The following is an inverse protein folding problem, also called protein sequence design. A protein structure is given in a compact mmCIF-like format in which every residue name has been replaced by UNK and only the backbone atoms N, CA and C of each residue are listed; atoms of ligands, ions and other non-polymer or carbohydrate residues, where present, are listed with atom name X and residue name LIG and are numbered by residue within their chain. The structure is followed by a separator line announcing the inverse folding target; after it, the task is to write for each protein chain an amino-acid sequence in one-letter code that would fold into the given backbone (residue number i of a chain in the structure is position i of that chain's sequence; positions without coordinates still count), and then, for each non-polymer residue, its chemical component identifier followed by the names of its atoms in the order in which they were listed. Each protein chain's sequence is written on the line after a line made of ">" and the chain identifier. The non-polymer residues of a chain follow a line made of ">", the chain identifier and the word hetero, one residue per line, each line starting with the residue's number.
data_IF_773933113651
#
_entry.id   IF_773933113651
#
_cell.length_a   1.000
_cell.length_b   1.000
_cell.length_c   1.000
_cell.angle_alpha   90.00
_cell.angle_beta   90.00
_cell.angle_gamma   90.00
#
_symmetry.space_group_name_H-M   'P 1'
#
loop_
_entity.id
_entity.type
_entity.pdbx_description
1 polymer ?
#
# COMPACT_ATOMS: atom_id res chain seq x y z
N UNK A 1 -3.62 16.41 29.60
CA UNK A 1 -2.53 15.61 30.62
C UNK A 1 -2.67 14.12 30.40
N UNK A 2 -1.48 13.08 29.98
CA UNK A 2 -1.24 11.69 29.56
C UNK A 2 -1.14 10.97 30.66
N UNK A 3 -2.19 10.65 30.87
CA UNK A 3 -2.17 9.50 32.28
C UNK A 3 -0.82 8.18 32.08
N UNK A 4 -0.07 8.57 33.25
CA UNK A 4 1.40 8.01 34.02
C UNK A 4 1.25 6.63 33.74
N UNK A 5 0.15 5.92 33.86
CA UNK A 5 -0.49 4.39 34.07
C UNK A 5 -1.00 4.20 32.61
N UNK A 6 -1.31 4.64 31.16
CA UNK A 6 -0.72 4.34 30.16
C UNK A 6 0.20 4.58 29.50
N UNK A 7 1.35 5.44 30.02
CA UNK A 7 2.87 5.51 29.62
C UNK A 7 3.46 3.67 30.26
N UNK A 8 3.54 3.39 31.08
CA UNK A 8 3.62 2.06 31.71
C UNK A 8 3.26 0.35 31.03
N UNK A 9 1.54 0.89 30.69
CA UNK A 9 1.49 0.01 29.92
C UNK A 9 1.63 -0.34 28.14
N UNK A 10 1.66 0.79 27.47
CA UNK A 10 2.51 0.96 26.06
C UNK A 10 3.78 0.44 26.24
N UNK A 11 4.65 0.85 27.43
CA UNK A 11 6.33 0.53 27.44
C UNK A 11 5.96 -0.90 27.58
N UNK A 12 5.12 -1.81 28.43
CA UNK A 12 4.97 -2.97 28.70
C UNK A 12 5.16 -3.57 27.11
N UNK A 13 3.81 -3.31 26.52
CA UNK A 13 3.34 -3.90 25.45
C UNK A 13 4.52 -3.95 23.81
N UNK A 14 4.70 -2.85 24.09
CA UNK A 14 6.56 -2.46 23.01
C UNK A 14 7.64 -3.53 23.51
N UNK A 15 7.88 -3.86 24.65
CA UNK A 15 8.61 -5.28 25.01
C UNK A 15 8.10 -6.53 24.55
N UNK A 16 6.76 -6.32 23.98
CA UNK A 16 6.56 -7.68 23.48
C UNK A 16 6.92 -8.01 22.17
N UNK A 17 7.65 -6.96 21.14
CA UNK A 17 8.35 -7.06 20.06
C UNK A 17 8.92 -7.73 19.52
N UNK A 18 8.49 -8.79 18.16
CA UNK A 18 9.89 -9.74 18.56
C UNK A 18 10.87 -9.23 17.22
N UNK A 19 10.36 -7.64 16.39
CA UNK A 19 10.62 -7.38 15.55
C UNK A 19 10.10 -5.91 15.21
N UNK A 20 11.47 -4.96 14.43
CA UNK A 20 10.06 -3.53 13.75
C UNK A 20 8.94 -3.92 13.14
N UNK A 21 8.83 -5.04 12.12
CA UNK A 21 7.24 -4.84 11.58
C UNK A 21 6.37 -5.14 12.58
N UNK A 22 6.49 -6.03 14.08
CA UNK A 22 5.36 -6.29 14.91
C UNK A 22 5.21 -4.99 15.86
N UNK A 23 6.56 -4.12 16.16
CA UNK A 23 6.43 -3.14 17.20
C UNK A 23 5.83 -2.05 16.15
N UNK A 24 6.01 -1.77 15.05
CA UNK A 24 5.08 -0.98 14.01
C UNK A 24 3.41 -1.42 13.99
N UNK A 25 3.66 -1.99 14.09
CA UNK A 25 1.86 -2.49 14.14
C UNK A 25 1.24 -2.38 15.46
N UNK A 26 1.89 -2.78 16.64
CA UNK A 26 1.76 -2.36 18.03
C UNK A 26 1.26 -0.96 18.05
N UNK A 27 2.67 -0.21 17.52
CA UNK A 27 2.48 1.54 17.79
C UNK A 27 1.07 1.86 16.44
N UNK A 28 0.79 1.13 15.78
CA UNK A 28 -0.70 1.25 15.15
C UNK A 28 -1.56 1.79 15.65
N UNK A 29 -1.95 0.15 16.81
CA UNK A 29 -2.90 -0.42 17.46
C UNK A 29 -3.15 0.36 18.19
N UNK A 30 -2.04 0.74 19.35
CA UNK A 30 -2.20 2.18 20.25
C UNK A 30 -2.21 3.44 20.04
N UNK A 31 -2.39 4.04 18.90
CA UNK A 31 -2.45 4.97 18.37
C UNK A 31 -1.51 6.19 18.64
N UNK A 32 -0.10 5.86 18.59
CA UNK A 32 1.64 6.08 18.75
C UNK A 32 2.09 6.56 17.13
N UNK A 33 1.78 6.24 16.15
CA UNK A 33 2.02 6.76 15.06
C UNK A 33 1.07 7.03 14.11
N UNK A 34 1.64 8.19 13.43
CA UNK A 34 0.67 8.44 12.19
C UNK A 34 1.04 7.97 11.34
N UNK A 35 2.65 7.69 10.44
CA UNK A 35 3.10 6.75 9.35
C UNK A 35 4.02 5.78 9.53
N UNK A 36 4.18 5.09 8.81
CA UNK A 36 5.51 3.50 8.47
C UNK A 36 6.61 4.81 7.80
N UNK A 37 6.60 5.99 7.36
CA UNK A 37 7.43 6.05 6.26
C UNK A 37 9.01 6.07 7.18
N UNK A 38 9.88 5.58 6.32
CA UNK A 38 11.31 5.06 7.47
C UNK A 38 11.22 4.29 8.23
N UNK A 39 10.40 3.27 9.09
CA UNK A 39 10.20 2.53 9.58
C UNK A 39 10.23 0.97 9.28
N UNK A 40 10.14 0.50 8.05
CA UNK A 40 10.27 -0.37 7.32
C UNK A 40 11.20 -1.78 7.74
N UNK A 41 12.43 -0.58 7.21
CA UNK A 41 13.66 -1.46 7.22
C UNK A 41 13.79 -2.18 5.98
N UNK A 42 13.84 -3.28 6.01
CA UNK A 42 13.72 -4.60 4.58
C UNK A 42 12.28 -5.16 4.95
N UNK A 43 11.08 -4.75 5.83
CA UNK A 43 10.04 -5.41 5.69
C UNK A 43 8.98 -5.04 4.38
N UNK A 44 8.62 -5.47 4.03
CA UNK A 44 7.29 -5.13 2.92
C UNK A 44 5.93 -4.25 3.41
N UNK A 45 6.09 -3.28 2.98
CA UNK A 45 4.87 -2.33 3.65
C UNK A 45 3.58 -3.00 2.42
N UNK A 46 2.40 -2.53 3.15
CA UNK A 46 1.27 -3.13 2.65
C UNK A 46 0.56 -2.13 2.80
N UNK A 47 -0.93 -1.67 1.55
CA UNK A 47 -2.08 -0.82 1.22
C UNK A 47 -2.99 -2.10 1.63
N UNK A 48 -4.19 -1.74 2.72
CA UNK A 48 -5.02 -2.13 2.45
C UNK A 48 -6.91 -1.61 1.24
N UNK A 49 -7.19 -2.84 1.18
CA UNK A 49 -8.81 -3.07 0.53
C UNK A 49 -9.50 -4.14 1.39
N UNK A 50 -10.62 -3.67 2.16
CA UNK A 50 -11.42 -4.72 2.93
C UNK A 50 -12.32 -4.53 2.05
N UNK A 51 -13.15 -5.73 1.94
CA UNK A 51 -14.99 -5.72 1.17
C UNK A 51 -15.57 -6.91 1.60
N UNK A 52 -16.54 -6.92 1.21
CA UNK A 52 -17.76 -7.77 1.57
C UNK A 52 -17.24 -9.42 0.52
N UNK A 53 -17.86 -10.43 0.81
CA UNK A 53 -17.11 -11.82 0.62
C UNK A 53 -17.39 -12.11 -0.67
N UNK A 54 -18.72 -11.71 -0.98
CA UNK A 54 -19.30 -11.60 -2.01
C UNK A 54 -18.45 -11.35 -3.58
N UNK A 55 -17.52 -9.82 -3.15
CA UNK A 55 -16.76 -9.08 -4.34
C UNK A 55 -15.27 -9.84 -3.94
N UNK A 56 -14.85 -11.11 -3.10
CA UNK A 56 -13.82 -11.23 -3.72
C UNK A 56 -12.71 -11.56 -4.00
N UNK A 57 -14.05 -12.43 -5.45
CA UNK A 57 -12.86 -13.22 -6.25
C UNK A 57 -13.15 -12.47 -7.41
N UNK A 58 -14.05 -11.49 -8.34
CA UNK A 58 -13.71 -9.90 -8.86
C UNK A 58 -12.58 -9.10 -8.50
N UNK A 59 -12.55 -9.14 -7.50
CA UNK A 59 -11.15 -8.31 -6.82
C UNK A 59 -9.92 -9.19 -7.03
N UNK A 60 -9.56 -10.67 -6.68
CA UNK A 60 -8.44 -11.10 -7.13
C UNK A 60 -8.52 -11.51 -8.52
N UNK A 61 -9.51 -11.42 -9.88
CA UNK A 61 -9.32 -11.55 -10.73
C UNK A 61 -9.22 -9.99 -11.08
N UNK A 62 -9.45 -8.53 -10.87
CA UNK A 62 -8.78 -7.68 -10.68
C UNK A 62 -6.91 -7.33 -10.75
N UNK A 63 -6.82 -7.73 -9.59
CA UNK A 63 -5.28 -7.67 -9.42
C UNK A 63 -4.86 -9.03 -10.00
N UNK A 64 -5.26 -9.88 -10.76
CA UNK A 64 -4.41 -10.78 -10.98
C UNK A 64 -4.12 -10.60 -12.46
N UNK A 65 -4.95 -9.96 -12.92
CA UNK A 65 -5.02 -8.77 -14.40
C UNK A 65 -4.09 -7.34 -14.17
N UNK A 66 -4.08 -6.70 -12.90
CA UNK A 66 -3.46 -5.80 -12.95
C UNK A 66 -2.17 -5.89 -11.84
N UNK A 67 -0.83 -6.65 -12.11
CA UNK A 67 -0.39 -7.21 -10.84
C UNK A 67 0.86 -6.38 -10.65
N UNK A 68 0.97 -5.26 -12.16
CA UNK A 68 1.83 -3.99 -11.60
C UNK A 68 1.38 -3.50 -10.28
N UNK A 69 0.07 -2.70 -11.00
CA UNK A 69 -0.63 -1.67 -10.10
C UNK A 69 -1.46 -1.92 -8.58
N UNK A 70 -1.67 -3.37 -8.48
CA UNK A 70 -2.59 -4.01 -7.73
C UNK A 70 -2.07 -5.70 -6.88
N UNK A 71 -0.21 -5.47 -6.85
CA UNK A 71 0.19 -6.84 -6.39
C UNK A 71 -0.49 -7.15 -5.02
N UNK A 72 -1.33 -8.24 -4.65
CA UNK A 72 -1.73 -9.37 -3.88
C UNK A 72 -0.39 -9.67 -2.88
N UNK A 73 -0.31 -8.89 -1.79
CA UNK A 73 0.87 -9.91 -0.84
C UNK A 73 -0.34 -10.84 0.13
N UNK A 74 -1.35 -10.30 0.69
CA UNK A 74 -1.94 -11.23 1.22
C UNK A 74 -3.38 -11.62 1.27
N UNK A 75 -4.09 -12.45 1.85
CA UNK A 75 -5.60 -12.02 1.99
C UNK A 75 -6.06 -12.55 3.73
N UNK A 76 -7.07 -12.14 4.04
CA UNK A 76 -8.11 -12.90 5.23
C UNK A 76 -8.34 -13.70 4.62
N UNK A 77 -9.38 -15.04 5.23
CA UNK A 77 -10.27 -15.83 4.99
C UNK A 77 -11.96 -14.67 5.43
N UNK A 78 -12.77 -15.21 4.90
CA UNK A 78 -14.31 -14.37 5.54
C UNK A 78 -14.42 -13.95 6.56
N UNK A 79 -14.41 -13.01 7.28
CA UNK A 79 -14.65 -12.71 9.01
C UNK A 79 -13.41 -13.50 9.45
N UNK A 80 -12.25 -13.62 9.88
CA UNK A 80 -11.13 -13.73 9.99
C UNK A 80 -10.13 -12.72 10.04
N UNK A 81 -10.71 -11.66 11.03
CA UNK A 81 -9.12 -10.49 10.70
C UNK A 81 -7.73 -10.83 11.55
N UNK A 82 -7.07 -11.81 12.06
CA UNK A 82 -6.20 -12.05 12.88
C UNK A 82 -5.59 -13.06 11.96
N UNK A 83 -5.97 -13.11 10.70
CA UNK A 83 -4.80 -14.11 10.29
C UNK A 83 -4.48 -14.09 8.69
N UNK A 84 -3.53 -14.00 8.14
CA UNK A 84 -3.54 -13.52 6.72
C UNK A 84 -2.78 -14.98 6.00
N UNK A 85 -3.13 -15.24 4.87
CA UNK A 85 -2.61 -15.93 3.86
C UNK A 85 -1.30 -15.55 3.19
N UNK A 86 -0.63 -15.98 2.34
CA UNK A 86 0.04 -16.85 2.94
C UNK A 86 0.42 -16.53 4.48
N UNK A 87 0.54 -17.83 5.29
CA UNK A 87 1.47 -17.46 6.71
C UNK A 87 2.39 -16.93 6.87
N UNK A 88 3.28 -16.71 6.20
CA UNK A 88 4.77 -15.94 5.95
C UNK A 88 4.82 -14.41 6.38
N UNK A 89 3.28 -13.94 5.71
CA UNK A 89 2.63 -12.56 5.18
C UNK A 89 2.81 -11.61 6.74
N UNK A 90 1.96 -12.20 7.63
CA UNK A 90 2.17 -12.64 9.25
C UNK A 90 2.74 -13.46 10.09
N UNK A 91 3.04 -13.42 10.67
CA UNK A 91 3.83 -14.11 11.73
C UNK A 91 3.21 -14.52 13.51
N UNK A 92 2.88 -13.04 13.54
CA UNK A 92 2.73 -12.63 14.97
C UNK A 92 1.41 -13.21 15.32
N UNK A 93 0.86 -14.12 16.30
CA UNK A 93 -0.13 -14.45 16.77
C UNK A 93 -1.32 -13.47 17.33
N UNK A 94 -0.97 -12.01 17.41
CA UNK A 94 -1.67 -11.03 18.25
C UNK A 94 -1.90 -10.32 17.03
N UNK A 95 -1.67 -10.30 15.52
CA UNK A 95 -1.99 -9.52 14.50
C UNK A 95 -3.85 -9.57 14.72
N UNK A 96 -3.98 -8.57 14.45
CA UNK A 96 -5.23 -8.07 13.91
C UNK A 96 -5.31 -6.56 12.74
N UNK A 97 -5.87 -7.44 12.16
CA UNK A 97 -6.20 -6.43 10.56
C UNK A 97 -7.05 -5.12 11.02
N UNK A 98 -7.59 -5.01 11.81
CA UNK A 98 -8.43 -4.32 12.32
C UNK A 98 -8.52 -2.41 13.06
N UNK A 99 -6.84 -3.16 13.64
CA UNK A 99 -6.34 -2.36 14.44
C UNK A 99 -4.84 -1.61 13.89
N UNK A 100 -4.33 -2.89 13.31
CA UNK A 100 -2.95 -2.36 13.28
C UNK A 100 -2.38 -1.90 11.68
N UNK A 101 -3.28 -1.11 11.42
CA UNK A 101 -3.15 0.18 10.40
C UNK A 101 -3.37 1.56 11.30
N UNK A 102 -2.34 2.21 11.27
CA UNK A 102 -2.57 3.44 11.84
C UNK A 102 -3.81 4.74 11.29
N UNK A 103 -4.48 4.38 10.06
CA UNK A 103 -5.81 5.06 9.81
C UNK A 103 -6.74 4.23 8.58
N UNK A 104 -7.86 4.03 8.57
CA UNK A 104 -8.80 3.53 7.95
C UNK A 104 -9.82 4.75 7.02
N UNK A 105 -10.26 4.63 6.02
CA UNK A 105 -11.28 4.97 5.57
C UNK A 105 -12.19 3.65 5.71
N UNK A 106 -13.77 4.81 5.64
CA UNK A 106 -15.04 3.61 6.00
C UNK A 106 -16.07 4.47 5.09
N UNK A 107 -16.37 3.31 3.85
CA UNK A 107 -17.16 3.41 2.71
C UNK A 107 -18.62 2.51 2.63
N UNK A 108 -19.61 3.22 2.70
CA UNK A 108 -20.85 2.44 2.70
C UNK A 108 -21.31 3.45 1.70
N UNK A 109 -21.61 1.91 0.61
CA UNK A 109 -22.12 2.34 -0.53
C UNK A 109 -21.58 3.17 -1.65
N UNK A 110 -20.04 2.82 -1.51
CA UNK A 110 -19.91 4.12 -2.44
C UNK A 110 -18.96 5.02 -1.19
N UNK A 111 -20.04 6.07 -0.86
CA UNK A 111 -19.81 6.99 -0.48
C UNK A 111 -18.96 6.36 1.18
N UNK A 112 -17.43 7.73 1.45
CA UNK A 112 -17.17 8.24 2.20
C UNK A 112 -18.01 8.61 3.58
N UNK A 113 -17.96 7.38 4.80
CA UNK A 113 -18.30 7.55 5.59
C UNK A 113 -17.81 8.32 6.83
N UNK A 114 -16.67 7.79 7.32
CA UNK A 114 -16.10 8.29 8.23
C UNK A 114 -14.05 8.08 8.05
N UNK A 115 -13.38 8.63 8.93
CA UNK A 115 -12.23 8.49 8.56
C UNK A 115 -11.63 7.85 10.59
N UNK A 116 -11.14 6.48 10.43
CA UNK A 116 -11.23 5.60 12.03
C UNK A 116 -9.46 5.86 12.28
N UNK A 117 -9.20 5.31 13.63
CA UNK A 117 -8.23 4.70 13.96
C UNK A 117 -8.53 3.17 14.10
N UNK A 118 -9.44 2.61 14.01
CA UNK A 118 -9.53 0.88 13.61
C UNK A 118 -10.88 0.69 12.89
N UNK A 119 -11.16 -0.03 12.69
CA UNK A 119 -12.93 -1.21 11.77
C UNK A 119 -13.22 -1.53 12.61
N UNK A 120 -13.06 -2.03 14.09
CA UNK A 120 -13.84 -3.10 14.95
C UNK A 120 -14.97 -3.04 14.95
N UNK A 121 -16.28 -1.68 14.72
CA UNK A 121 -16.91 -1.94 14.57
C UNK A 121 -18.09 -2.19 13.23
N UNK A 122 -17.30 -1.74 12.01
CA UNK A 122 -17.57 -1.75 10.87
C UNK A 122 -17.61 -3.66 10.66
N UNK A 123 -16.68 -4.17 10.85
CA UNK A 123 -16.24 -5.61 10.93
C UNK A 123 -17.28 -6.36 11.23
N UNK A 124 -17.48 -7.22 10.30
CA UNK A 124 -18.08 -8.68 10.18
C UNK A 124 -18.16 -9.78 9.06
N UNK A 125 -18.32 -10.63 10.37
CA UNK A 125 -18.19 -12.20 9.80
C UNK A 125 -18.12 -12.50 8.12
N UNK A 126 -18.55 -11.37 7.14
CA UNK A 126 -18.51 -11.73 5.70
C UNK A 126 -17.49 -10.37 4.94
N UNK A 127 -16.74 -10.02 5.95
CA UNK A 127 -15.54 -9.20 5.38
C UNK A 127 -14.21 -10.16 5.16
N UNK A 128 -13.61 -9.55 3.93
CA UNK A 128 -12.17 -10.09 3.13
C UNK A 128 -11.13 -9.27 3.32
N UNK A 129 -10.23 -8.97 3.92
CA UNK A 129 -8.84 -8.09 3.76
C UNK A 129 -8.49 -9.16 2.76
N UNK A 130 -7.54 -8.17 1.77
CA UNK A 130 -6.54 -7.59 1.02
C UNK A 130 -5.18 -7.30 1.60
N UNK A 131 -4.54 -7.75 1.40
CA UNK A 131 -3.06 -6.68 1.84
C UNK A 131 -2.26 -6.64 0.02
N UNK A 132 -2.12 -5.65 -0.23
CA UNK A 132 -2.01 -5.04 -1.08
C UNK A 132 -0.13 -4.60 -1.27
N UNK A 133 0.96 -4.88 -1.97
CA UNK A 133 2.08 -4.60 -1.56
C UNK A 133 2.31 -2.99 -2.12
N UNK A 134 3.07 -1.96 -1.99
CA UNK A 134 3.35 -1.04 -1.61
C UNK A 134 4.95 -0.43 -2.23
N UNK A 135 4.76 0.39 -3.08
CA UNK A 135 6.12 1.19 -3.41
C UNK A 135 7.49 1.73 -2.63
N UNK A 136 6.99 2.16 -1.17
CA UNK A 136 8.07 1.74 -0.23
C UNK A 136 8.93 0.78 0.05
N UNK A 137 8.31 -0.03 -0.37
CA UNK A 137 9.54 -1.88 -0.34
C UNK A 137 10.69 -1.53 -0.80
N UNK A 138 10.60 -0.72 -2.27
CA UNK A 138 12.43 -0.73 -2.70
C UNK A 138 12.96 0.59 -2.86
N UNK A 139 12.61 1.58 -1.97
CA UNK A 139 12.88 3.25 -1.84
C UNK A 139 14.36 2.42 -0.78
N UNK A 140 14.03 1.27 0.16
CA UNK A 140 15.42 1.42 0.85
C UNK A 140 16.76 0.68 0.30
N UNK A 141 16.39 -0.39 -0.90
CA UNK A 141 17.30 -0.51 -2.03
C UNK A 141 18.03 0.92 -2.94
N UNK A 142 17.12 1.91 -3.19
CA UNK A 142 17.54 2.44 -3.86
C UNK A 142 18.40 3.70 -3.06
N UNK A 143 17.90 3.70 -1.14
CA UNK A 143 18.48 4.77 -0.53
C UNK A 143 20.18 4.03 -0.56
N UNK A 144 19.71 2.55 -0.63
CA UNK A 144 21.35 1.59 0.21
C UNK A 144 22.51 1.56 -1.24
N UNK A 145 21.78 2.66 -2.55
CA UNK A 145 22.64 2.27 -3.67
C UNK A 145 22.94 4.10 -3.63
N UNK A 146 22.45 4.76 -2.69
CA UNK A 146 22.88 6.07 -3.11
C UNK A 146 21.89 7.35 -3.77
N UNK A 147 20.64 6.85 -4.07
CA UNK A 147 19.90 7.70 -4.66
C UNK A 147 18.68 8.06 -4.08
N UNK A 148 18.15 9.03 -4.56
CA UNK A 148 17.48 10.56 -3.45
C UNK A 148 16.18 9.32 -3.86
N UNK A 149 15.39 9.73 -2.26
CA UNK A 149 14.12 9.34 -1.64
C UNK A 149 13.64 10.90 -1.95
N UNK A 150 12.73 11.80 -2.26
CA UNK A 150 13.06 12.70 -2.76
C UNK A 150 12.03 13.33 -1.69
N UNK A 151 10.62 12.47 -1.45
CA UNK A 151 9.67 12.77 -0.22
C UNK A 151 10.00 12.56 1.26
N UNK A 152 10.99 11.57 1.30
CA UNK A 152 11.64 11.33 2.46
C UNK A 152 12.59 12.47 3.23
N UNK A 153 13.35 12.84 1.80
CA UNK A 153 14.37 13.86 2.58
C UNK A 153 13.44 15.65 3.01
N UNK A 154 12.67 15.18 2.38
CA UNK A 154 11.12 16.96 2.30
C UNK A 154 10.62 16.47 3.34
N UNK A 155 10.62 15.45 3.79
CA UNK A 155 8.97 15.47 5.06
C UNK A 155 8.07 15.57 4.03
N UNK A 156 7.58 15.02 3.26
CA UNK A 156 6.83 15.10 2.45
C UNK A 156 6.03 13.18 2.40
N UNK A 157 4.41 13.39 1.94
CA UNK A 157 4.45 11.69 1.50
C UNK A 157 4.59 11.91 0.18
N UNK A 158 4.86 10.59 -0.14
CA UNK A 158 5.08 10.49 -1.86
C UNK A 158 3.36 11.24 -2.89
N UNK A 159 3.94 12.03 -4.07
CA UNK A 159 2.72 12.34 -5.16
C UNK A 159 2.81 11.45 -5.45
N UNK A 160 0.84 11.38 -6.27
CA UNK A 160 0.20 10.23 -6.83
C UNK A 160 -0.72 10.95 -7.34
N UNK A 161 -0.30 10.07 -9.16
CA UNK A 161 -1.32 10.69 -10.12
C UNK A 161 -2.09 9.60 -10.60
N UNK A 162 -3.57 9.77 -10.37
CA UNK A 162 -4.64 9.70 -11.67
C UNK A 162 -3.38 9.61 -13.44
N UNK A 163 -3.73 8.72 -13.88
CA UNK A 163 -3.31 8.33 -15.17
C UNK A 163 -4.02 8.24 -16.15
N UNK A 164 -4.40 8.13 -17.53
CA UNK A 164 -4.94 8.20 -18.71
C UNK A 164 -4.87 6.33 -18.68
N UNK A 165 -4.30 5.47 -17.69
CA UNK A 165 -3.95 3.90 -18.62
C UNK A 165 -5.49 3.18 -17.63
N UNK A 166 -6.41 2.65 -18.48
CA UNK A 166 -7.35 1.80 -17.85
C UNK A 166 -6.80 0.68 -17.31
N UNK A 167 -7.47 0.54 -15.76
CA UNK A 167 -6.92 -0.71 -15.19
C UNK A 167 -8.08 -1.73 -16.28
N UNK A 168 -7.26 -2.98 -16.44
CA UNK A 168 -7.91 -4.23 -16.95
C UNK A 168 -9.04 -4.55 -16.17
N UNK A 169 -10.33 -4.47 -16.33
CA UNK A 169 -11.67 -4.40 -15.76
C UNK A 169 -11.65 -6.25 -15.22
N UNK A 170 -12.38 -6.56 -14.04
CA UNK A 170 -13.02 -8.15 -13.26
C UNK A 170 -14.30 -7.88 -13.05
N UNK A 171 -14.99 -8.22 -13.29
CA UNK A 171 -16.41 -8.43 -12.46
C UNK A 171 -17.00 -7.17 -12.42
N UNK A 172 -17.11 -6.78 -10.90
CA UNK A 172 -17.86 -5.73 -10.42
C UNK A 172 -16.76 -4.17 -10.79
N UNK A 173 -15.50 -5.03 -10.52
CA UNK A 173 -14.28 -3.58 -10.72
C UNK A 173 -14.11 -3.26 -12.03
N UNK A 174 -14.42 -1.98 -12.46
CA UNK A 174 -14.29 -1.25 -13.92
C UNK A 174 -14.28 -0.11 -13.50
N UNK A 175 -13.64 0.85 -14.84
CA UNK A 175 -13.84 2.15 -15.13
C UNK A 175 -13.01 2.99 -14.01
N UNK A 176 -11.79 2.06 -13.67
CA UNK A 176 -10.71 2.39 -12.50
C UNK A 176 -9.73 3.09 -13.85
N UNK A 177 -8.46 3.71 -13.18
CA UNK A 177 -7.45 4.02 -14.02
C UNK A 177 -6.58 3.70 -13.34
N UNK A 178 -5.08 3.28 -13.89
CA UNK A 178 -3.71 3.08 -13.10
C UNK A 178 -3.32 4.49 -12.18
N UNK A 179 -2.78 4.20 -11.54
CA UNK A 179 -2.49 5.42 -9.87
C UNK A 179 -1.15 5.26 -10.31
N UNK A 180 -0.26 6.42 -10.97
CA UNK A 180 1.04 6.06 -10.30
C UNK A 180 1.76 6.76 -8.75
N UNK A 181 3.04 6.53 -8.73
CA UNK A 181 3.75 7.36 -8.19
C UNK A 181 4.97 7.66 -8.57
N UNK A 182 4.93 8.85 -8.10
CA UNK A 182 6.24 9.73 -8.78
C UNK A 182 7.46 9.95 -7.81
N UNK A 183 8.55 10.19 -8.23
CA UNK A 183 9.90 10.38 -7.91
C UNK A 183 10.72 10.88 -8.92
N UNK A 184 11.76 11.69 -8.14
CA UNK A 184 12.53 12.89 -8.98
C UNK A 184 13.95 12.30 -9.49
N UNK A 185 14.64 12.08 -10.51
CA UNK A 185 15.92 11.87 -10.34
C UNK A 185 16.43 12.80 -11.62
N UNK A 186 17.73 12.38 -11.58
CA UNK A 186 18.66 12.43 -13.06
C UNK A 186 18.57 11.68 -14.11
N UNK A 187 18.46 12.23 -15.16
CA UNK A 187 18.08 11.34 -16.48
C UNK A 187 19.28 10.01 -16.99
N UNK A 188 20.66 10.39 -16.20
CA UNK A 188 21.53 9.11 -15.88
C UNK A 188 21.54 7.85 -14.87
N UNK A 189 20.43 8.68 -13.96
CA UNK A 189 20.11 8.00 -12.68
C UNK A 189 18.85 6.81 -13.28
N UNK A 190 17.95 6.84 -14.47
CA UNK A 190 17.25 6.26 -14.56
C UNK A 190 17.69 4.64 -14.61
N UNK A 191 18.38 4.52 -15.42
CA UNK A 191 18.42 2.82 -15.92
C UNK A 191 19.47 2.01 -14.38
N UNK A 192 19.57 2.51 -13.74
CA UNK A 192 20.46 2.30 -12.63
C UNK A 192 18.92 2.41 -11.45
N UNK A 193 18.01 3.49 -11.21
CA UNK A 193 16.82 3.12 -10.56
C UNK A 193 15.64 1.90 -11.15
N UNK A 194 16.31 1.60 -12.70
CA UNK A 194 15.48 0.40 -13.28
C UNK A 194 15.77 -0.80 -13.09
N UNK A 195 17.18 -0.79 -12.86
CA UNK A 195 17.89 -2.03 -12.53
C UNK A 195 17.49 -2.50 -11.19
N UNK A 196 17.46 -1.34 -10.21
CA UNK A 196 17.46 -1.85 -8.66
C UNK A 196 15.84 -2.03 -8.27
N UNK A 197 15.08 -1.68 -9.02
CA UNK A 197 13.37 -1.50 -8.51
C UNK A 197 13.41 -2.82 -9.74
N UNK A 198 13.40 -3.22 -10.54
CA UNK A 198 13.20 -4.30 -11.32
C UNK A 198 12.67 -5.75 -10.86
N UNK A 199 13.61 -6.26 -9.76
CA UNK A 199 13.24 -7.25 -8.99
C UNK A 199 11.93 -7.46 -8.01
N UNK A 200 11.51 -6.09 -7.79
CA UNK A 200 11.04 -6.41 -7.15
C UNK A 200 9.43 -6.03 -7.70
N UNK A 201 8.72 -6.81 -8.42
CA UNK A 201 7.87 -6.98 -9.49
C UNK A 201 6.60 -7.32 -8.41
N UNK A 202 6.44 -7.66 -7.09
CA UNK A 202 5.55 -8.29 -6.02
C UNK A 202 5.51 -6.85 -5.73
N UNK A 203 5.94 -5.79 -5.83
CA UNK A 203 5.52 -4.71 -5.04
C UNK A 203 5.82 -3.40 -6.06
N UNK A 204 5.23 -3.68 -7.16
CA UNK A 204 5.16 -2.41 -8.38
C UNK A 204 6.58 -2.98 -9.51
N UNK A 205 7.74 -3.59 -9.00
CA UNK A 205 8.69 -3.47 -10.43
C UNK A 205 9.64 -1.82 -10.45
N UNK A 206 9.82 -2.06 -11.21
CA UNK A 206 10.53 -1.28 -12.86
C UNK A 206 9.57 -0.30 -13.06
N UNK A 207 9.95 1.18 -13.10
CA UNK A 207 9.31 2.39 -13.61
C UNK A 207 8.21 2.15 -14.72
N UNK A 208 7.16 2.81 -14.71
CA UNK A 208 6.09 2.59 -16.07
C UNK A 208 6.52 3.48 -16.99
N UNK A 209 6.99 5.04 -16.51
CA UNK A 209 7.13 6.02 -17.33
C UNK A 209 8.29 6.81 -16.89
N UNK A 210 8.78 7.60 -17.46
CA UNK A 210 9.93 8.65 -17.05
C UNK A 210 10.11 10.07 -17.60
N UNK A 211 10.41 11.25 -17.15
CA UNK A 211 10.50 12.51 -18.24
C UNK A 211 9.29 12.93 -18.21
N UNK A 212 9.35 14.12 -19.15
CA UNK A 212 8.39 15.18 -19.28
C UNK A 212 7.14 14.24 -20.18
N UNK A 213 7.72 14.12 -21.19
CA UNK A 213 7.50 13.38 -22.66
C UNK A 213 6.53 11.75 -21.76
N UNK A 214 7.12 11.30 -21.02
CA UNK A 214 6.68 10.19 -20.14
C UNK A 214 5.49 10.44 -19.46
N UNK A 215 5.23 11.40 -19.01
CA UNK A 215 4.50 11.66 -17.93
C UNK A 215 3.19 12.58 -18.88
N UNK A 216 3.24 12.81 -19.73
CA UNK A 216 2.24 13.45 -20.58
C UNK A 216 2.11 12.41 -21.58
N UNK A 217 2.77 11.05 -21.54
CA UNK A 217 2.20 10.02 -22.57
C UNK A 217 1.31 8.75 -21.31
N UNK A 218 1.31 9.25 -20.24
CA UNK A 218 0.49 8.68 -19.24
C UNK A 218 -0.92 9.45 -18.48
N UNK A 219 -0.93 10.69 -19.73
CA UNK A 219 -1.90 11.61 -19.43
C UNK A 219 -2.21 12.66 -17.61
N UNK A 220 -0.57 13.03 -17.58
CA UNK A 220 0.03 13.68 -16.33
C UNK A 220 0.04 15.36 -17.11
N UNK A 221 -0.80 15.90 -16.90
CA UNK A 221 -0.17 17.26 -17.65
C UNK A 221 0.06 18.04 -16.64
N UNK A 222 0.52 18.14 -15.49
CA UNK A 222 1.06 18.84 -14.53
C UNK A 222 1.74 17.87 -13.44
N UNK A 223 2.74 17.77 -12.89
CA UNK A 223 3.74 16.74 -12.30
C UNK A 223 3.56 18.12 -10.35
N UNK A 224 3.00 19.45 -10.67
CA UNK A 224 3.07 20.17 -9.37
C UNK A 224 2.12 19.80 -9.14
N UNK A 225 0.94 19.46 -9.34
CA UNK A 225 -0.26 19.08 -8.91
C UNK A 225 -0.98 17.69 -8.87
N UNK A 226 -0.25 17.05 -8.01
CA UNK A 226 -0.53 15.68 -7.39
C UNK A 226 -2.05 15.41 -7.03
N UNK A 227 -2.87 14.17 -7.77
CA UNK A 227 -4.20 13.82 -7.18
C UNK A 227 -4.36 13.37 -5.78
N UNK A 228 -3.01 13.09 -5.09
CA UNK A 228 -2.76 12.39 -3.64
C UNK A 228 -0.97 12.41 -3.41
N UNK A 229 -1.44 12.39 -2.38
CA UNK A 229 -0.16 13.27 -1.78
C UNK A 229 0.34 14.71 -1.48
N UNK A 230 1.72 15.02 -1.56
CA UNK A 230 2.31 16.30 -1.76
C UNK A 230 3.02 16.53 -2.42
N UNK A 231 3.01 17.45 -3.22
CA UNK A 231 3.78 18.39 -4.01
C UNK A 231 5.54 18.17 -3.91
N UNK A 232 6.04 17.57 -4.70
CA UNK A 232 7.77 17.31 -4.47
C UNK A 232 8.71 18.50 -4.63
N UNK A 233 9.49 18.47 -4.10
CA UNK A 233 10.70 19.60 -4.68
C UNK A 233 11.87 18.59 -6.25
N UNK A 234 12.15 19.85 -6.57
CA UNK A 234 12.42 20.07 -7.84
C UNK A 234 14.33 20.08 -7.52
N UNK A 235 15.16 19.49 -8.19
CA UNK A 235 16.18 19.79 -7.76
C UNK A 235 17.13 20.04 -9.59
N UNK A 236 17.46 21.35 -9.72
CA UNK A 236 18.37 21.39 -10.87
C UNK A 236 17.71 20.80 -12.50
N UNK A 237 17.90 19.53 -12.99
CA UNK A 237 17.37 18.85 -14.07
C UNK A 237 16.45 17.63 -14.10
N UNK A 238 16.76 17.82 -12.66
CA UNK A 238 16.09 16.34 -11.98
C UNK A 238 14.57 16.04 -13.49
N UNK A 239 14.15 14.89 -13.37
CA UNK A 239 13.02 14.70 -14.25
C UNK A 239 12.33 13.27 -13.30
N UNK A 240 10.90 13.54 -13.62
CA UNK A 240 9.71 12.55 -13.05
C UNK A 240 9.98 11.57 -13.43
N UNK A 241 10.19 10.40 -12.52
CA UNK A 241 10.08 8.95 -12.83
C UNK A 241 8.83 8.23 -11.77
N UNK A 242 8.10 7.38 -12.87
CA UNK A 242 6.92 7.06 -12.53
C UNK A 242 6.45 5.34 -12.22
N UNK A 243 6.25 5.00 -11.00
CA UNK A 243 5.69 3.59 -10.73
C UNK A 243 4.33 2.99 -10.42
N UNK A 244 3.99 2.05 -10.70
CA UNK A 244 2.73 1.50 -10.16
C UNK A 244 2.47 2.21 -8.81
N UNK A 245 1.09 2.22 -8.30
CA UNK A 245 1.09 2.49 -7.17
C UNK A 245 -0.34 1.62 -6.54
N UNK A 246 -0.42 1.14 -5.55
CA UNK A 246 -1.29 0.20 -4.38
C UNK A 246 -2.61 1.04 -4.15
N UNK A 247 -2.48 2.58 -4.10
CA UNK A 247 -3.56 3.32 -4.39
C UNK A 247 -4.77 2.76 -5.45
N UNK A 248 -4.47 2.61 -6.90
CA UNK A 248 -4.70 2.09 -7.69
C UNK A 248 -6.37 1.02 -7.54
N UNK A 249 -6.00 -0.04 -6.71
CA UNK A 249 -6.97 -1.20 -6.32
C UNK A 249 -8.22 0.55 -5.57
N UNK A 250 -7.84 1.18 -4.49
CA UNK A 250 -8.69 1.89 -3.96
C UNK A 250 -9.11 2.57 -5.35
N UNK A 251 -8.76 3.19 -5.71
CA UNK A 251 -9.39 4.39 -7.07
C UNK A 251 -10.47 3.57 -7.98
N UNK A 252 -9.94 1.82 -7.94
CA UNK A 252 -11.08 1.12 -8.94
C UNK A 252 -12.60 1.23 -8.23
N UNK A 253 -11.84 0.61 -6.89
CA UNK A 253 -12.81 0.31 -5.51
C UNK A 253 -14.42 1.91 -5.62
N UNK A 254 -13.29 3.09 -5.79
CA UNK A 254 -13.98 4.33 -5.55
C UNK A 254 -15.28 4.19 -6.32
N UNK A 255 -13.67 4.25 -7.87
CA UNK A 255 -14.86 4.60 -9.24
C UNK A 255 -16.07 3.64 -9.32
N UNK A 256 -16.49 2.44 -8.63
CA UNK A 256 -17.42 1.39 -8.71
C UNK A 256 -18.67 1.74 -7.88
N UNK A 257 -18.54 3.06 -6.65
CA UNK A 257 -19.23 3.09 -6.01
C UNK A 257 -20.22 2.03 -5.11
N UNK A 258 -21.58 2.00 -5.57
CA UNK A 258 -22.53 1.76 -4.47
C UNK A 258 -22.55 0.54 -5.89
N UNK A 259 -22.01 0.16 -6.82
CA UNK A 259 -22.01 -1.13 -7.54
C UNK A 259 -21.19 -2.10 -6.46
N UNK A 260 -20.89 -1.64 -5.23
CA UNK A 260 -19.93 -2.44 -4.23
C UNK A 260 -21.50 -2.53 -3.00
N UNK A 261 -22.06 -3.48 -2.92
CA UNK A 261 -22.91 -3.49 -1.29
C UNK A 261 -22.72 -3.68 -0.17
N UNK A 262 -22.80 -3.17 0.61
CA UNK A 262 -22.15 -2.90 2.36
C UNK A 262 -21.12 -1.96 2.32
N UNK A 263 -20.79 -2.27 3.89
CA UNK A 263 -19.27 -1.71 3.80
C UNK A 263 -17.56 -2.21 3.06
N UNK A 264 -17.21 -0.93 2.67
CA UNK A 264 -16.12 -1.33 2.46
C UNK A 264 -15.29 -0.72 3.27
N UNK A 265 -13.96 -1.19 3.81
CA UNK A 265 -12.69 -0.43 4.89
C UNK A 265 -11.43 -0.42 3.46
N UNK A 266 -10.77 0.69 3.45
CA UNK A 266 -9.16 0.63 3.21
C UNK A 266 -8.54 1.47 4.38
N UNK A 267 -7.21 1.56 4.39
CA UNK A 267 -6.34 1.98 4.49
C UNK A 267 -6.63 3.51 4.49
N UNK A 268 -6.02 4.77 4.76
CA UNK A 268 -5.75 5.75 4.60
C UNK A 268 -4.43 6.09 3.94
N UNK A 269 -4.32 6.49 2.24
CA UNK A 269 -3.64 6.91 1.76
C UNK A 269 -2.23 7.67 2.63
N UNK A 270 -1.64 6.74 2.67
CA UNK A 270 0.06 7.26 3.71
C UNK A 270 0.46 6.76 5.00
N UNK A 271 -1.18 5.91 5.21
CA UNK A 271 -0.75 5.19 6.54
C UNK A 271 -0.74 3.81 6.00
N UNK A 272 0.03 3.05 5.79
CA UNK A 272 0.47 1.83 5.60
C UNK A 272 0.63 0.92 6.47
N UNK A 273 0.61 -0.37 6.33
CA UNK A 273 0.92 -1.62 7.40
C UNK A 273 2.50 -2.15 7.16
N UNK A 274 3.27 -2.68 7.23
CA UNK A 274 4.61 -2.94 7.88
C UNK A 274 4.38 -4.52 8.19
N UNK A 275 5.06 -5.31 7.14
CA UNK A 275 4.24 -6.80 7.18
C UNK A 275 5.62 -7.91 7.90
N UNK A 276 5.75 -9.14 8.33
CA UNK A 276 6.75 -9.96 8.65
C UNK A 276 7.46 -10.41 7.35
N UNK A 277 6.87 -10.16 6.12
CA UNK A 277 8.03 -10.07 4.95
C UNK A 277 9.02 -9.56 4.96
N UNK A 278 10.00 -9.51 4.29
CA UNK A 278 11.09 -8.86 4.06
C UNK A 278 11.34 -8.73 1.91
N UNK A 279 12.07 -8.39 1.84
CA UNK A 279 12.85 -8.15 0.46
C UNK A 279 12.83 -9.40 -0.14
N UNK A 280 14.00 -10.23 0.65
CA UNK A 280 14.54 -11.80 0.40
C UNK A 280 13.46 -12.78 0.47
N UNK A 281 11.83 -12.23 0.75
CA UNK A 281 10.82 -13.21 0.19
C UNK A 281 9.85 -13.18 -0.45
N UNK A 282 10.73 -11.79 -1.61
CA UNK A 282 9.75 -11.56 -2.82
C UNK A 282 9.95 -12.82 -3.71
N UNK A 283 10.77 -13.13 -3.50
CA UNK A 283 10.77 -14.69 -4.68
C UNK A 283 9.93 -15.71 -3.90
N UNK A 284 9.73 -16.18 -3.08
CA UNK A 284 8.77 -17.03 -2.54
C UNK A 284 7.28 -17.13 -2.84
N UNK A 285 6.89 -15.72 -2.71
CA UNK A 285 6.06 -14.85 -3.01
C UNK A 285 5.08 -15.50 -4.18
N UNK A 286 6.19 -15.23 -5.18
CA UNK A 286 5.23 -15.59 -6.56
C UNK A 286 4.61 -16.84 -6.56
N UNK A 287 5.49 -18.04 -5.81
CA UNK A 287 5.60 -19.46 -5.81
C UNK A 287 4.53 -19.99 -5.37
N UNK A 288 4.15 -19.30 -3.83
CA UNK A 288 2.61 -18.95 -2.76
C UNK A 288 1.34 -19.08 -3.82
N UNK A 289 1.42 -17.91 -4.02
CA UNK A 289 0.34 -16.94 -4.99
C UNK A 289 0.03 -17.77 -6.43
N UNK A 290 0.98 -18.68 -6.89
CA UNK A 290 0.48 -19.46 -8.42
C UNK A 290 -0.03 -21.03 -7.46
N UNK A 291 0.43 -21.08 -6.19
CA UNK A 291 -0.27 -22.52 -5.55
C UNK A 291 -1.91 -22.42 -5.01
N UNK A 292 -2.03 -21.55 -4.66
CA UNK A 292 -3.06 -21.21 -3.65
C UNK A 292 -4.49 -21.00 -4.85
N UNK A 293 -3.83 -20.59 -6.21
CA UNK A 293 -4.86 -20.14 -7.30
C UNK A 293 -5.41 -21.53 -8.39
N UNK A 294 -5.14 -22.65 -7.45
CA UNK A 294 -5.18 -24.12 -7.83
C UNK A 294 -6.25 -24.83 -6.74
#
# INVERSE_FOLDING_TARGET
>A
MADPSNDHHHHSILKTAINEAHKSRLLSRLDLITDTIGRAGRHLQVNLVVLPSAYASDFRHLCARNPVPCPILGWTKPGDPSRVYPNGCIQTPDFDVRTDFPRYRVRVNGSLVAVKKNILDEWTDDHVAFLIGCSLSFEGALREAGHRICHEEDGKRPAMYKTNIPVLPAGVFCGGTVVVSMRMYHVEEVEQVRMITRPYLATHGEPIAWGWDGAEAIGIGSVYEPDFGDRQTFKGDEIPVFWGCGVTPQTVVEAVGDGIKGTVMTHDPGFVMITDWTVDDLPKLSACLMMENL
#
